data_IF_953281249453
#
_entry.id   IF_953281249453
#
_cell.length_a   1.000
_cell.length_b   1.000
_cell.length_c   1.000
_cell.angle_alpha   90.00
_cell.angle_beta   90.00
_cell.angle_gamma   90.00
#
_symmetry.space_group_name_H-M   'P 1'
#
loop_
_entity.id
_entity.type
_entity.pdbx_description
1 polymer ?
#
# COMPACT_ATOMS: atom_id res chain seq x y z
N UNK A 1 19.54 -18.54 6.20
CA UNK A 1 18.69 -18.29 6.88
C UNK A 1 17.98 -19.83 7.54
N UNK A 2 18.14 -20.64 8.58
CA UNK A 2 17.25 -21.45 9.06
C UNK A 2 16.61 -21.82 9.04
N UNK A 3 15.44 -21.85 7.76
CA UNK A 3 13.74 -21.83 7.86
C UNK A 3 14.10 -21.62 6.14
N UNK A 4 12.37 -22.41 5.83
CA UNK A 4 12.01 -22.17 4.49
C UNK A 4 11.47 -20.82 4.09
N UNK A 5 12.36 -20.41 2.87
CA UNK A 5 12.17 -19.30 2.57
C UNK A 5 10.80 -19.17 1.90
N UNK A 6 9.71 -17.27 1.80
CA UNK A 6 8.52 -17.27 1.77
C UNK A 6 8.78 -17.62 -0.21
N UNK A 7 9.73 -17.02 -0.62
CA UNK A 7 9.80 -17.20 -2.14
C UNK A 7 10.51 -18.60 -2.40
N UNK A 8 10.07 -19.70 -1.52
CA UNK A 8 10.41 -21.09 -2.37
C UNK A 8 9.98 -21.76 -3.61
N UNK A 9 8.46 -21.09 -3.60
CA UNK A 9 8.04 -21.35 -4.62
C UNK A 9 8.15 -21.34 -6.01
N UNK A 10 9.00 -20.11 -6.20
CA UNK A 10 9.73 -20.28 -7.51
C UNK A 10 11.27 -21.33 -7.72
N UNK A 11 11.58 -21.95 -6.91
CA UNK A 11 12.69 -22.97 -6.80
C UNK A 11 11.58 -24.72 -7.01
N UNK A 12 10.19 -24.46 -6.37
CA UNK A 12 9.05 -25.76 -6.79
C UNK A 12 9.22 -25.59 -8.12
N UNK A 13 8.78 -24.72 -8.64
CA UNK A 13 8.24 -24.39 -10.19
C UNK A 13 9.18 -24.81 -11.13
N UNK A 14 10.53 -24.83 -11.01
CA UNK A 14 11.47 -24.63 -11.81
C UNK A 14 12.42 -26.37 -11.54
N UNK A 15 12.37 -26.74 -10.27
CA UNK A 15 13.07 -27.68 -10.01
C UNK A 15 12.11 -29.26 -9.76
N UNK A 16 10.50 -29.05 -9.83
CA UNK A 16 10.00 -30.28 -9.97
C UNK A 16 9.97 -30.77 -8.26
N UNK A 17 10.14 -29.78 -7.41
CA UNK A 17 10.69 -30.72 -5.87
C UNK A 17 9.69 -29.91 -5.33
N UNK A 18 8.75 -30.59 -4.19
CA UNK A 18 7.47 -29.74 -3.19
C UNK A 18 8.51 -29.99 -1.75
N UNK A 19 8.89 -28.57 -1.51
CA UNK A 19 10.05 -28.51 -0.53
C UNK A 19 9.86 -28.70 0.51
N UNK A 20 7.97 -28.36 0.89
CA UNK A 20 7.77 -28.70 2.34
C UNK A 20 7.28 -30.44 2.68
N UNK A 21 7.31 -30.96 1.37
CA UNK A 21 7.36 -32.59 1.52
C UNK A 21 8.40 -33.38 2.06
N UNK A 22 9.79 -32.31 1.44
CA UNK A 22 10.93 -33.31 1.79
C UNK A 22 10.94 -32.36 2.97
N UNK A 23 11.16 -31.48 3.26
CA UNK A 23 11.46 -31.09 4.47
C UNK A 23 10.74 -31.75 5.52
N UNK A 24 9.76 -32.66 5.25
CA UNK A 24 9.08 -34.05 6.54
C UNK A 24 9.54 -34.75 6.02
N UNK A 25 10.10 -35.31 5.23
CA UNK A 25 11.03 -36.49 5.12
C UNK A 25 12.50 -36.62 5.51
N UNK A 26 12.73 -35.47 5.26
CA UNK A 26 13.69 -35.42 6.00
C UNK A 26 13.76 -35.20 7.53
N UNK A 27 12.73 -34.69 8.12
CA UNK A 27 12.61 -34.38 9.29
C UNK A 27 12.37 -35.85 10.33
N UNK A 28 11.64 -37.11 9.05
CA UNK A 28 11.24 -38.38 9.41
C UNK A 28 12.43 -39.61 9.54
N UNK A 29 13.78 -38.79 8.99
CA UNK A 29 15.27 -39.59 8.70
C UNK A 29 15.21 -40.23 7.57
N UNK A 30 14.84 -39.72 6.63
CA UNK A 30 14.64 -40.40 5.11
C UNK A 30 15.92 -39.68 4.74
N UNK A 31 16.48 -40.18 3.41
CA UNK A 31 17.59 -39.13 2.55
C UNK A 31 17.03 -39.07 1.75
N UNK A 32 17.68 -38.15 0.59
CA UNK A 32 17.30 -37.37 -0.51
C UNK A 32 17.14 -38.36 -1.96
N UNK A 33 16.18 -38.97 -2.50
CA UNK A 33 16.24 -40.22 -2.91
C UNK A 33 16.64 -39.64 -4.39
N UNK A 34 17.14 -38.37 -4.93
CA UNK A 34 17.70 -37.69 -6.22
C UNK A 34 19.03 -37.03 -5.92
N UNK A 35 20.07 -36.77 -7.38
CA UNK A 35 21.02 -36.12 -7.23
C UNK A 35 20.26 -34.23 -7.40
N UNK A 36 21.42 -33.90 -8.11
CA UNK A 36 21.13 -32.44 -7.97
C UNK A 36 19.64 -32.12 -9.36
N UNK A 37 18.80 -31.41 -8.73
CA UNK A 37 17.55 -31.47 -10.07
C UNK A 37 18.38 -30.83 -11.21
N UNK A 38 17.97 -31.02 -12.02
CA UNK A 38 17.58 -30.24 -13.54
C UNK A 38 16.97 -29.38 -13.81
N UNK A 39 16.90 -27.98 -13.46
CA UNK A 39 16.15 -27.01 -13.52
C UNK A 39 15.39 -26.72 -14.78
N UNK A 40 14.37 -26.29 -14.87
CA UNK A 40 13.62 -26.22 -16.74
C UNK A 40 12.81 -24.64 -16.22
N UNK A 41 12.54 -23.92 -16.98
CA UNK A 41 11.98 -22.93 -17.33
C UNK A 41 12.55 -21.82 -16.46
N UNK A 42 11.91 -20.68 -16.17
CA UNK A 42 11.84 -19.50 -15.22
C UNK A 42 10.31 -19.51 -14.61
N UNK A 43 10.95 -19.09 -13.63
CA UNK A 43 9.29 -18.38 -12.29
C UNK A 43 9.80 -17.31 -12.11
N UNK A 44 8.60 -16.45 -11.90
CA UNK A 44 8.72 -15.16 -10.72
C UNK A 44 7.79 -15.49 -9.74
N UNK A 45 7.65 -14.93 -8.77
CA UNK A 45 7.12 -14.64 -7.54
C UNK A 45 6.55 -13.12 -7.11
N UNK A 46 5.37 -12.86 -7.01
CA UNK A 46 4.87 -11.49 -6.53
C UNK A 46 4.09 -11.75 -5.58
N UNK A 47 4.54 -10.74 -4.53
CA UNK A 47 4.45 -10.94 -3.14
C UNK A 47 2.95 -9.99 -2.96
N UNK A 48 1.50 -9.94 -2.72
CA UNK A 48 0.41 -9.51 -3.05
C UNK A 48 0.36 -8.94 -1.28
N UNK A 49 0.85 -7.95 -1.27
CA UNK A 49 0.91 -7.17 0.00
C UNK A 49 -0.32 -6.17 -0.26
N UNK A 50 -0.99 -5.93 0.91
CA UNK A 50 -2.33 -4.75 1.69
C UNK A 50 -1.71 -3.56 1.54
N UNK A 51 -0.78 -3.07 1.05
CA UNK A 51 0.23 -1.92 0.90
C UNK A 51 -0.54 -1.07 -0.28
N UNK A 52 -0.13 0.27 0.17
CA UNK A 52 -0.76 0.98 -1.03
C UNK A 52 0.94 1.89 -1.58
N UNK A 53 1.16 1.56 -2.62
CA UNK A 53 2.28 1.77 -3.60
C UNK A 53 2.29 3.62 -3.87
N UNK A 54 0.78 3.86 -4.33
CA UNK A 54 0.85 5.63 -4.08
C UNK A 54 1.03 6.29 -3.02
N UNK A 55 1.20 6.06 -2.07
CA UNK A 55 1.32 6.32 -0.91
C UNK A 55 2.83 6.25 0.01
N UNK A 56 3.38 5.64 -0.74
CA UNK A 56 4.95 5.03 -0.55
C UNK A 56 4.94 4.10 0.29
N UNK A 57 4.38 2.79 -0.49
CA UNK A 57 3.80 1.48 0.46
C UNK A 57 3.66 1.30 1.70
N UNK A 58 2.67 2.25 2.53
CA UNK A 58 2.01 2.57 3.67
C UNK A 58 1.23 1.22 3.88
N UNK A 59 1.38 0.37 4.97
CA UNK A 59 0.15 -0.52 5.00
C UNK A 59 -0.99 -0.23 5.19
N UNK A 60 -1.86 -0.75 4.44
CA UNK A 60 -3.56 -0.63 4.69
C UNK A 60 -4.52 -1.78 4.79
N UNK A 61 -4.48 -2.27 6.42
CA UNK A 61 -5.11 -3.21 7.11
C UNK A 61 -6.87 -2.77 6.51
N UNK A 62 -7.75 -3.26 6.25
CA UNK A 62 -8.58 -3.26 6.06
C UNK A 62 -9.29 -4.29 5.57
N UNK A 63 -10.91 -4.44 4.82
CA UNK A 63 -12.03 -5.52 4.37
C UNK A 63 -11.62 -6.00 2.84
N UNK A 64 -11.15 -7.34 2.67
CA UNK A 64 -10.97 -7.54 1.33
C UNK A 64 -12.36 -7.62 1.03
N UNK A 65 -12.71 -6.79 0.36
CA UNK A 65 -14.39 -6.97 -0.24
C UNK A 65 -14.82 -8.02 -1.72
N UNK A 66 -13.68 -7.96 -1.98
CA UNK A 66 -13.09 -8.98 -3.31
C UNK A 66 -12.02 -9.23 -3.63
N UNK A 67 -11.95 -10.73 -3.67
CA UNK A 67 -10.83 -11.55 -4.14
C UNK A 67 -10.97 -12.30 -5.71
N UNK A 68 -10.77 -11.69 -6.73
CA UNK A 68 -10.60 -12.55 -8.05
C UNK A 68 -9.15 -12.85 -8.34
N UNK A 69 -8.97 -13.82 -8.16
CA UNK A 69 -6.94 -14.29 -8.30
C UNK A 69 -7.62 -15.05 -10.06
N UNK A 70 -6.11 -14.66 -10.72
CA UNK A 70 -6.08 -15.19 -11.98
C UNK A 70 -5.68 -16.84 -11.83
N UNK A 71 -5.79 -17.28 -12.49
CA UNK A 71 -6.05 -18.72 -12.91
C UNK A 71 -5.24 -18.91 -14.64
N UNK A 72 -5.15 -19.64 -14.74
CA UNK A 72 -4.59 -21.32 -16.16
C UNK A 72 -2.90 -21.40 -15.98
N UNK A 73 -2.70 -22.22 -17.03
CA UNK A 73 -1.29 -22.73 -17.13
C UNK A 73 -0.24 -21.50 -16.84
N UNK A 74 0.48 -21.99 -15.87
CA UNK A 74 2.08 -22.21 -15.35
C UNK A 74 1.08 -20.82 -14.31
N UNK A 75 0.37 -20.46 -13.92
CA UNK A 75 -0.25 -19.65 -12.79
C UNK A 75 -0.48 -20.52 -11.41
N UNK A 76 0.48 -20.27 -10.63
CA UNK A 76 -0.05 -20.77 -9.11
C UNK A 76 -0.14 -19.84 -8.28
N UNK A 77 -1.34 -19.78 -6.99
CA UNK A 77 -1.70 -18.62 -6.55
C UNK A 77 -1.09 -19.57 -5.17
N UNK A 78 -0.52 -19.12 -3.97
CA UNK A 78 -0.79 -19.39 -2.73
C UNK A 78 -1.17 -18.10 -1.63
N UNK A 79 -2.71 -18.48 -0.67
CA UNK A 79 -3.38 -17.02 -0.67
C UNK A 79 -3.24 -17.69 1.31
N UNK A 80 -3.48 -16.24 1.47
CA UNK A 80 -3.58 -16.70 3.49
C UNK A 80 -5.04 -16.04 3.80
N UNK A 81 -5.90 -15.59 2.25
CA UNK A 81 -6.93 -14.85 2.26
C UNK A 81 -8.37 -15.21 1.18
N UNK A 82 -9.21 -14.96 1.42
CA UNK A 82 -10.26 -14.73 0.16
C UNK A 82 -11.23 -13.65 0.55
N UNK A 83 -12.20 -13.45 -0.08
CA UNK A 83 -12.90 -12.35 0.08
C UNK A 83 -13.93 -12.46 1.30
N UNK A 84 -13.98 -11.34 1.73
CA UNK A 84 -14.74 -11.22 3.04
C UNK A 84 -13.59 -11.00 4.57
N UNK A 85 -12.35 -11.40 3.84
CA UNK A 85 -11.36 -11.74 5.26
C UNK A 85 -10.94 -10.19 5.41
N UNK A 86 -10.98 -10.40 6.73
CA UNK A 86 -10.51 -8.70 7.51
C UNK A 86 -9.03 -8.97 7.86
N UNK A 87 -8.02 -7.76 7.34
CA UNK A 87 -6.44 -7.55 7.78
C UNK A 87 -6.37 -6.75 8.96
N UNK A 88 -6.09 -7.07 9.67
CA UNK A 88 -5.80 -6.59 11.38
C UNK A 88 -4.37 -6.09 10.84
N UNK A 89 -3.75 -4.89 11.85
CA UNK A 89 -2.48 -4.56 11.95
C UNK A 89 -1.69 -5.36 12.58
N UNK A 90 -1.79 -6.74 13.19
CA UNK A 90 -1.09 -7.35 14.11
C UNK A 90 -0.34 -7.98 13.15
N UNK A 91 -0.53 -8.26 12.03
CA UNK A 91 -0.22 -9.23 11.06
C UNK A 91 0.99 -8.88 9.70
N UNK A 92 1.22 -9.84 9.22
CA UNK A 92 1.85 -9.09 7.56
C UNK A 92 1.24 -8.88 7.13
N UNK A 93 1.65 -7.89 5.92
CA UNK A 93 0.70 -7.30 4.84
C UNK A 93 -0.08 -8.37 3.79
N UNK A 94 1.16 -8.94 3.90
CA UNK A 94 1.13 -10.64 2.82
C UNK A 94 0.07 -11.18 2.78
N UNK A 95 -0.71 -10.69 1.36
CA UNK A 95 -2.24 -11.54 1.35
C UNK A 95 -2.05 -12.69 0.81
N UNK A 96 -1.17 -12.60 -0.64
CA UNK A 96 -0.63 -13.78 -1.36
C UNK A 96 0.48 -13.89 -2.44
N UNK A 97 0.93 -15.13 -2.45
CA UNK A 97 2.08 -15.01 -3.47
C UNK A 97 1.28 -15.48 -4.71
N UNK A 98 2.08 -14.85 -5.42
CA UNK A 98 1.36 -14.82 -7.05
C UNK A 98 2.30 -15.83 -8.07
N UNK A 99 2.39 -16.42 -7.98
CA UNK A 99 3.72 -17.77 -8.65
C UNK A 99 3.02 -17.57 -10.17
N UNK A 100 4.20 -17.25 -11.12
CA UNK A 100 4.35 -17.73 -12.39
C UNK A 100 5.27 -18.20 -13.33
N UNK A 101 5.16 -18.89 -13.98
CA UNK A 101 6.11 -19.88 -14.55
C UNK A 101 6.03 -20.23 -16.40
N UNK A 102 7.40 -20.16 -17.20
CA UNK A 102 7.16 -20.04 -18.18
C UNK A 102 8.35 -20.71 -18.94
N UNK A 103 8.48 -21.54 -20.09
CA UNK A 103 9.91 -22.04 -20.65
C UNK A 103 11.08 -20.98 -20.82
N UNK A 104 10.52 -19.63 -20.94
CA UNK A 104 11.89 -18.62 -20.56
C UNK A 104 11.33 -17.58 -20.07
N UNK A 105 11.96 -16.58 -19.71
CA UNK A 105 11.94 -15.67 -18.98
C UNK A 105 10.66 -14.57 -19.43
N UNK A 106 11.06 -14.41 -20.71
CA UNK A 106 10.05 -13.66 -21.39
C UNK A 106 8.55 -14.16 -21.52
N UNK A 107 8.32 -16.07 -21.93
CA UNK A 107 7.21 -16.21 -21.88
C UNK A 107 6.86 -16.40 -20.18
N UNK A 108 7.55 -16.81 -19.35
CA UNK A 108 7.21 -16.24 -17.80
C UNK A 108 6.85 -14.68 -17.66
N UNK A 109 7.18 -13.99 -17.93
CA UNK A 109 7.20 -11.64 -17.97
C UNK A 109 5.81 -12.30 -18.70
N UNK A 110 5.18 -12.28 -19.63
CA UNK A 110 4.10 -12.41 -20.71
C UNK A 110 3.08 -12.74 -19.82
N UNK A 111 3.57 -14.28 -19.67
CA UNK A 111 1.92 -14.56 -18.16
C UNK A 111 1.87 -13.65 -17.31
N UNK A 112 3.04 -13.24 -16.57
CA UNK A 112 2.71 -12.37 -15.45
C UNK A 112 2.05 -10.95 -15.78
N UNK A 113 2.24 -10.13 -16.67
CA UNK A 113 1.80 -9.24 -17.02
C UNK A 113 0.20 -9.24 -17.58
N UNK A 114 -0.22 -10.47 -18.01
CA UNK A 114 -1.55 -10.89 -17.93
C UNK A 114 -2.09 -11.11 -16.70
N UNK A 115 -1.25 -12.23 -16.01
CA UNK A 115 -2.16 -12.77 -14.42
C UNK A 115 -2.18 -11.22 -13.64
N UNK A 116 -1.20 -10.58 -13.51
CA UNK A 116 -1.15 -9.47 -12.24
C UNK A 116 -2.15 -8.24 -13.40
N UNK A 117 -2.58 -8.19 -14.67
CA UNK A 117 -3.96 -7.64 -15.18
C UNK A 117 -5.49 -7.99 -14.38
N UNK A 118 -5.43 -9.34 -14.83
CA UNK A 118 -6.48 -10.31 -14.35
C UNK A 118 -6.85 -10.31 -12.65
N UNK A 119 -5.74 -10.24 -12.19
CA UNK A 119 -5.88 -10.37 -10.52
C UNK A 119 -6.70 -8.52 -10.21
N UNK A 120 -7.79 -9.13 -9.51
CA UNK A 120 -8.72 -8.04 -8.52
C UNK A 120 -8.57 -8.05 -7.13
N UNK A 121 -8.20 -7.00 -6.62
CA UNK A 121 -8.56 -7.49 -4.64
C UNK A 121 -9.27 -5.90 -5.07
N UNK A 122 -10.60 -6.04 -3.90
CA UNK A 122 -11.06 -4.73 -3.41
C UNK A 122 -10.74 -4.28 -2.33
N UNK A 123 -11.48 -3.46 -1.93
CA UNK A 123 -11.81 -3.05 -0.03
C UNK A 123 -10.77 -2.64 0.28
N UNK A 124 -9.36 -2.93 -0.12
CA UNK A 124 -8.09 -2.54 0.54
C UNK A 124 -6.40 -1.91 -0.45
N UNK A 125 -6.47 -1.28 -0.49
CA UNK A 125 -4.76 -1.16 -1.13
C UNK A 125 -4.04 -2.51 -1.41
N UNK A 126 -3.47 -2.47 -2.38
CA UNK A 126 -2.67 -3.53 -3.22
C UNK A 126 -1.19 -3.24 -3.15
N UNK A 127 -0.12 -4.26 -2.80
CA UNK A 127 0.89 -3.48 -4.13
C UNK A 127 0.64 -4.47 -6.17
N UNK A 128 -0.43 -4.79 -5.99
CA UNK A 128 -0.71 -5.01 -7.68
C UNK A 128 -0.41 -4.16 -8.28
N UNK A 129 -0.91 -2.71 -8.12
CA UNK A 129 -0.50 -2.12 -9.55
C UNK A 129 1.10 -1.63 -9.97
N UNK A 130 1.67 -1.84 -8.37
CA UNK A 130 3.25 -1.53 -8.64
C UNK A 130 3.89 -2.48 -9.05
N UNK A 131 3.18 -3.73 -8.88
CA UNK A 131 4.12 -4.94 -9.67
C UNK A 131 3.59 -5.35 -11.35
N UNK A 132 2.21 -4.98 -11.29
CA UNK A 132 1.82 -4.27 -13.26
C UNK A 132 2.91 -2.92 -13.73
N UNK A 133 3.25 -1.74 -12.94
CA UNK A 133 4.26 -1.44 -13.08
C UNK A 133 5.71 -1.87 -13.43
N UNK A 134 6.00 -2.73 -12.62
CA UNK A 134 7.39 -3.01 -12.83
C UNK A 134 7.53 -4.55 -14.05
N UNK A 135 6.49 -5.42 -13.76
CA UNK A 135 6.50 -6.39 -14.90
C UNK A 135 7.01 -5.92 -16.56
N UNK A 136 6.25 -4.27 -16.82
CA UNK A 136 6.63 -3.74 -17.99
C UNK A 136 7.46 -2.10 -18.02
N UNK A 137 8.46 -2.41 -16.87
CA UNK A 137 9.62 -1.64 -16.90
C UNK A 137 10.89 -2.08 -17.65
N UNK A 138 11.08 -1.13 -18.90
CA UNK A 138 12.21 -1.47 -19.94
C UNK A 138 13.67 -1.89 -18.88
N UNK A 139 13.91 -1.67 -17.21
CA UNK A 139 14.58 -1.94 -16.55
C UNK A 139 14.77 -3.28 -15.82
N UNK A 140 13.45 -3.65 -15.64
CA UNK A 140 12.64 -4.91 -15.85
C UNK A 140 12.78 -6.05 -16.53
N UNK A 141 11.83 -5.38 -17.90
CA UNK A 141 11.41 -6.63 -18.34
C UNK A 141 11.77 -5.89 -20.08
N UNK A 142 12.91 -5.67 -20.64
CA UNK A 142 13.69 -5.77 -21.76
C UNK A 142 13.36 -6.48 -22.92
N UNK A 143 12.79 -7.20 -22.54
CA UNK A 143 12.44 -8.77 -23.20
C UNK A 143 11.06 -8.34 -24.05
N UNK A 144 10.15 -7.55 -23.03
CA UNK A 144 8.73 -6.99 -23.57
C UNK A 144 8.80 -5.74 -24.32
N UNK A 145 9.89 -5.09 -23.70
CA UNK A 145 9.80 -3.50 -24.32
C UNK A 145 9.99 -3.37 -26.23
N UNK A 146 10.61 -4.52 -26.71
CA UNK A 146 11.56 -4.18 -27.82
C UNK A 146 12.99 -3.42 -27.54
N UNK A 147 13.42 -3.60 -26.15
CA UNK A 147 14.59 -2.93 -25.97
C UNK A 147 15.83 -3.61 -26.39
N UNK A 148 17.12 -3.57 -27.01
CA UNK A 148 18.24 -3.88 -26.90
C UNK A 148 18.88 -3.82 -25.43
N UNK A 149 18.70 -3.04 -25.17
CA UNK A 149 19.25 -3.04 -23.38
C UNK A 149 19.21 -4.19 -22.74
N UNK A 150 20.15 -4.31 -21.68
CA UNK A 150 20.16 -5.60 -20.90
C UNK A 150 19.25 -5.24 -19.91
N UNK A 151 19.12 -6.16 -18.98
CA UNK A 151 18.15 -6.38 -17.60
C UNK A 151 19.37 -5.73 -16.46
N UNK A 152 18.56 -4.46 -15.97
CA UNK A 152 19.75 -3.38 -15.40
C UNK A 152 19.39 -3.35 -13.73
N UNK A 153 18.19 -3.69 -13.44
CA UNK A 153 17.35 -4.10 -11.62
C UNK A 153 18.75 -4.56 -10.76
N UNK A 154 18.82 -3.69 -10.33
CA UNK A 154 20.21 -4.40 -8.90
C UNK A 154 19.19 -3.79 -7.71
N UNK A 155 19.81 -3.79 -6.00
CA UNK A 155 19.26 -3.82 -4.95
C UNK A 155 18.80 -2.81 -4.51
N UNK A 156 19.31 -1.49 -5.06
CA UNK A 156 18.59 -0.33 -4.99
C UNK A 156 17.79 0.78 -6.28
N UNK A 157 17.42 -0.44 -7.22
CA UNK A 157 16.82 0.26 -7.93
C UNK A 157 15.62 0.89 -8.20
N UNK A 158 14.77 0.20 -7.27
CA UNK A 158 13.23 0.87 -6.42
C UNK A 158 13.40 2.22 -5.54
N UNK A 159 14.79 2.74 -4.81
CA UNK A 159 14.86 3.27 -4.14
C UNK A 159 15.71 4.60 -5.26
N UNK A 160 16.34 4.16 -6.12
CA UNK A 160 17.43 5.26 -6.80
C UNK A 160 16.81 5.73 -7.74
N UNK A 161 16.29 4.90 -8.67
CA UNK A 161 15.89 4.30 -10.56
C UNK A 161 14.05 4.32 -10.74
N UNK A 162 13.85 3.78 -10.01
CA UNK A 162 12.56 3.76 -10.35
C UNK A 162 11.46 4.85 -10.39
N UNK A 163 10.53 5.08 -11.07
CA UNK A 163 9.79 6.51 -10.66
C UNK A 163 8.59 5.73 -10.53
N UNK A 164 7.93 6.23 -9.13
CA UNK A 164 6.83 5.71 -8.73
C UNK A 164 5.77 7.03 -9.18
N UNK A 165 4.72 6.89 -10.34
CA UNK A 165 3.82 7.20 -11.06
C UNK A 165 2.33 6.92 -10.49
N UNK A 166 2.10 5.96 -9.42
CA UNK A 166 1.36 5.28 -9.38
C UNK A 166 0.54 6.13 -8.04
N UNK A 167 -1.00 5.88 -8.86
CA UNK A 167 -1.82 7.04 -7.79
C UNK A 167 -2.14 6.16 -6.01
N UNK A 168 -2.28 7.26 -5.37
CA UNK A 168 -3.06 6.41 -4.31
C UNK A 168 -4.15 5.86 -4.33
N UNK A 169 -4.16 4.97 -3.43
CA UNK A 169 -5.62 4.09 -3.48
C UNK A 169 -6.91 4.96 -3.02
N UNK A 170 -7.77 5.03 -4.11
CA UNK A 170 -9.17 5.56 -3.13
C UNK A 170 -10.04 4.64 -2.54
N UNK A 171 -11.06 5.21 -1.88
CA UNK A 171 -12.56 4.43 -1.80
C UNK A 171 -13.77 4.88 -1.83
N UNK A 172 -14.54 4.33 -2.13
CA UNK A 172 -15.51 5.66 -2.82
C UNK A 172 -15.94 5.89 -1.81
N UNK A 173 -15.90 5.97 -0.91
CA UNK A 173 -16.44 7.14 0.51
C UNK A 173 -15.18 7.78 0.37
N UNK A 174 -13.99 7.77 0.06
CA UNK A 174 -13.23 8.93 0.03
C UNK A 174 -13.42 9.97 -0.95
N UNK A 175 -14.14 9.24 -2.32
CA UNK A 175 -14.30 10.04 -3.55
C UNK A 175 -15.96 10.89 -3.40
N UNK A 176 -16.56 10.30 -2.78
CA UNK A 176 -18.04 11.20 -2.20
C UNK A 176 -17.93 12.23 -0.69
N UNK A 177 -16.79 12.09 0.08
CA UNK A 177 -15.94 13.35 0.35
C UNK A 177 -15.26 14.40 -0.33
N UNK A 178 -14.44 14.38 -1.24
CA UNK A 178 -13.56 15.07 -1.79
C UNK A 178 -14.47 16.00 -3.07
N UNK A 179 -15.57 15.50 -3.87
CA UNK A 179 -17.09 16.14 -4.03
C UNK A 179 -17.66 17.14 -3.15
N UNK A 180 -17.84 16.46 -2.05
CA UNK A 180 -18.65 17.56 -1.28
C UNK A 180 -17.72 18.29 -0.47
N UNK A 181 -16.58 18.76 -1.09
CA UNK A 181 -15.26 19.76 -0.40
C UNK A 181 -15.57 20.77 -1.45
N UNK A 182 -16.56 20.85 -2.51
CA UNK A 182 -16.85 21.72 -3.27
C UNK A 182 -17.36 23.18 -2.92
N UNK A 183 -16.76 24.20 -3.32
CA UNK A 183 -17.48 25.66 -3.20
C UNK A 183 -18.55 25.67 -4.48
N UNK A 184 -19.67 26.28 -4.08
CA UNK A 184 -21.01 26.54 -5.17
C UNK A 184 -20.76 28.06 -4.95
N UNK A 185 -21.26 28.61 -5.79
CA UNK A 185 -21.71 30.38 -5.77
C UNK A 185 -23.12 30.30 -6.48
N UNK A 186 -23.50 31.07 -5.31
CA UNK A 186 -25.11 31.31 -5.33
C UNK A 186 -25.20 33.22 -5.41
N UNK A 187 -25.95 33.34 -6.36
CA UNK A 187 -26.61 34.54 -6.46
C UNK A 187 -27.79 34.63 -5.21
N UNK A 188 -27.82 35.93 -4.35
CA UNK A 188 -28.57 36.19 -3.43
C UNK A 188 -28.77 37.63 -3.46
N UNK A 189 -30.41 37.88 -3.40
CA UNK A 189 -30.66 39.21 -3.83
C UNK A 189 -30.69 39.85 -1.61
N UNK A 190 -30.02 40.77 -1.20
CA UNK A 190 -30.07 42.04 -0.20
C UNK A 190 -30.71 43.12 -0.06
N UNK A 191 -31.92 43.71 0.05
CA UNK A 191 -31.95 44.88 -0.21
C UNK A 191 -32.15 45.44 -1.83
N UNK A 192 -32.54 44.41 -2.33
CA UNK A 192 -32.64 45.08 -3.90
C UNK A 192 -31.63 45.11 -4.82
N UNK A 193 -30.18 44.51 -4.62
CA UNK A 193 -29.28 44.29 -5.31
C UNK A 193 -28.84 42.94 -5.09
N UNK A 194 -28.47 42.10 -5.87
CA UNK A 194 -27.60 41.04 -6.23
C UNK A 194 -26.12 40.69 -6.39
N UNK A 195 -25.92 39.51 -4.96
CA UNK A 195 -24.36 39.30 -4.70
C UNK A 195 -24.58 37.94 -4.93
N UNK A 196 -22.92 37.72 -5.31
CA UNK A 196 -22.55 36.31 -5.32
C UNK A 196 -21.92 35.41 -4.72
N UNK A 197 -22.31 35.24 -3.55
CA UNK A 197 -21.80 34.40 -2.26
C UNK A 197 -21.75 32.95 -2.66
N UNK A 198 -20.16 32.69 -2.47
CA UNK A 198 -19.45 31.48 -2.51
C UNK A 198 -20.00 30.75 -1.16
N UNK A 199 -20.59 29.82 -1.51
CA UNK A 199 -21.17 29.24 0.10
C UNK A 199 -20.25 27.21 -0.32
N UNK A 200 -19.95 26.73 1.28
CA UNK A 200 -19.70 25.35 0.63
C UNK A 200 -20.94 24.71 0.46
N UNK A 201 -21.02 23.55 -0.49
CA UNK A 201 -21.97 22.37 -1.30
C UNK A 201 -23.16 21.71 0.02
N UNK A 202 -22.46 21.51 1.24
CA UNK A 202 -23.26 21.20 2.16
C UNK A 202 -23.86 22.36 2.42
N UNK A 203 -23.66 23.66 2.57
CA UNK A 203 -24.90 24.28 2.91
C UNK A 203 -26.21 25.14 1.98
N UNK A 204 -25.66 25.03 0.35
CA UNK A 204 -26.55 24.88 -0.54
C UNK A 204 -26.96 24.51 -0.99
N UNK A 205 -26.66 22.33 -0.72
CA UNK A 205 -28.19 21.68 -0.83
C UNK A 205 -29.01 21.84 -0.06
N UNK A 206 -28.96 22.25 1.65
CA UNK A 206 -30.10 22.60 2.71
C UNK A 206 -31.44 23.52 2.17
N UNK A 207 -30.90 24.37 1.81
CA UNK A 207 -31.86 25.22 0.81
C UNK A 207 -32.39 24.94 -0.20
N UNK A 208 -32.11 24.00 -0.84
CA UNK A 208 -33.05 23.37 -2.08
C UNK A 208 -34.22 22.47 -1.26
N UNK A 209 -33.76 21.64 -0.65
CA UNK A 209 -34.52 20.23 0.45
C UNK A 209 -35.96 21.12 1.09
N UNK A 210 -36.18 22.01 1.38
CA UNK A 210 -37.75 22.25 1.99
C UNK A 210 -38.42 21.96 1.04
N UNK A 211 -39.05 20.59 0.57
CA UNK A 211 -39.95 20.31 -0.45
C UNK A 211 -39.89 18.69 0.53
N UNK A 212 -40.93 17.51 0.87
CA UNK A 212 -40.60 16.05 0.97
C UNK A 212 -39.50 15.90 2.05
N UNK A 213 -40.26 16.08 3.25
CA UNK A 213 -39.98 15.30 4.08
C UNK A 213 -40.81 13.27 3.98
N UNK A 214 -39.57 12.54 4.31
CA UNK A 214 -39.79 11.06 5.11
C UNK A 214 -38.80 10.24 4.61
N UNK A 215 -38.19 10.00 6.00
CA UNK A 215 -37.53 7.92 6.70
C UNK A 215 -35.78 8.48 6.40
N UNK A 216 -35.06 8.95 7.25
CA UNK A 216 -34.09 8.20 7.47
C UNK A 216 -33.87 7.90 8.87
N UNK A 217 -33.63 6.70 9.42
CA UNK A 217 -33.15 5.91 10.34
C UNK A 217 -31.85 6.50 11.10
N UNK A 218 -31.74 6.62 12.25
CA UNK A 218 -30.80 6.96 13.07
C UNK A 218 -29.31 6.27 12.70
N UNK A 219 -28.19 6.98 11.55
CA UNK A 219 -27.18 6.60 11.44
C UNK A 219 -26.40 6.56 12.71
N UNK A 220 -25.99 5.37 13.06
CA UNK A 220 -24.37 5.17 14.56
C UNK A 220 -23.35 5.94 14.17
N UNK A 221 -23.15 6.89 15.04
CA UNK A 221 -22.29 7.63 15.30
C UNK A 221 -20.93 7.39 15.01
N UNK A 222 -20.73 7.51 13.80
CA UNK A 222 -19.31 6.97 12.83
C UNK A 222 -18.38 7.70 14.23
N UNK A 223 -17.09 6.66 14.33
CA UNK A 223 -15.87 6.65 15.19
C UNK A 223 -15.30 8.01 14.11
N UNK A 224 -14.59 8.46 15.17
CA UNK A 224 -13.74 9.70 14.67
C UNK A 224 -12.80 9.46 13.23
N UNK A 225 -13.12 9.75 12.01
CA UNK A 225 -12.25 9.58 11.01
C UNK A 225 -10.97 9.80 11.27
N UNK A 226 -9.88 8.94 10.92
CA UNK A 226 -8.64 9.13 10.96
C UNK A 226 -8.52 10.05 9.16
N UNK A 227 -8.59 11.03 9.15
CA UNK A 227 -8.15 12.02 8.24
C UNK A 227 -6.94 12.34 8.01
N UNK A 228 -6.28 13.34 7.16
CA UNK A 228 -4.75 12.91 6.39
C UNK A 228 -3.85 13.12 7.74
N UNK A 229 -2.40 12.81 7.70
CA UNK A 229 -1.54 12.78 8.16
C UNK A 229 -0.96 14.27 8.22
N UNK A 230 -1.06 15.26 7.63
CA UNK A 230 -1.01 16.28 7.48
C UNK A 230 -2.15 17.40 7.32
N UNK A 231 -2.61 17.87 7.94
CA UNK A 231 -3.34 19.70 8.09
C UNK A 231 -3.12 20.35 9.27
N UNK A 232 -2.63 20.65 8.91
CA UNK A 232 -1.77 22.12 10.23
C UNK A 232 -0.68 21.71 10.26
N UNK A 233 -0.24 22.32 11.37
CA UNK A 233 0.94 22.46 12.37
C UNK A 233 1.33 21.24 12.59
N UNK A 234 0.41 19.73 13.11
CA UNK A 234 0.51 18.74 13.49
C UNK A 234 0.53 18.23 12.64
N UNK A 235 2.22 17.13 12.98
CA UNK A 235 2.78 15.79 12.50
C UNK A 235 2.41 14.82 12.83
N UNK A 236 1.63 14.31 12.52
CA UNK A 236 1.01 12.69 13.01
C UNK A 236 1.56 11.81 12.35
N UNK A 237 1.84 10.54 13.03
CA UNK A 237 2.20 8.97 12.50
C UNK A 237 1.22 8.74 11.48
N UNK A 238 1.93 8.49 10.11
CA UNK A 238 1.01 7.86 9.15
C UNK A 238 0.10 6.50 8.94
N UNK A 239 1.07 5.39 9.81
CA UNK A 239 1.46 4.28 10.40
C UNK A 239 1.03 3.98 11.81
N UNK A 240 0.73 2.72 12.04
CA UNK A 240 0.83 1.90 13.31
C UNK A 240 2.13 1.61 13.83
N UNK A 241 3.41 2.35 14.58
CA UNK A 241 4.67 1.63 14.28
C UNK A 241 5.52 1.94 15.69
N UNK A 242 6.58 1.10 16.45
CA UNK A 242 7.15 1.95 16.84
C UNK A 242 8.25 2.88 16.86
N UNK A 243 8.38 3.61 17.54
CA UNK A 243 9.18 4.80 17.42
C UNK A 243 10.82 3.96 18.07
N UNK A 244 11.48 3.76 16.86
CA UNK A 244 13.36 3.27 17.05
C UNK A 244 14.24 4.80 17.27
N UNK A 245 13.73 5.97 16.59
CA UNK A 245 15.05 6.62 16.49
C UNK A 245 13.98 8.36 16.53
N UNK A 246 14.51 9.17 17.87
CA UNK A 246 14.05 10.29 17.59
C UNK A 246 15.40 11.71 17.44
N UNK A 247 15.20 12.08 15.95
CA UNK A 247 16.29 13.19 15.79
C UNK A 247 16.26 14.48 15.98
N UNK A 248 15.15 15.30 16.45
CA UNK A 248 15.16 15.79 17.23
C UNK A 248 14.69 16.21 18.41
N UNK A 249 15.17 17.78 18.98
CA UNK A 249 14.79 17.90 20.31
C UNK A 249 13.12 19.00 20.62
N UNK A 250 12.94 19.27 21.49
CA UNK A 250 11.66 20.48 21.81
C UNK A 250 12.18 21.33 21.70
N UNK A 251 11.52 22.09 20.97
CA UNK A 251 12.26 23.38 21.18
C UNK A 251 13.38 23.79 19.91
N UNK A 252 13.71 22.81 18.93
CA UNK A 252 14.68 22.97 17.87
C UNK A 252 13.77 23.43 16.34
N UNK A 253 14.45 24.28 15.87
CA UNK A 253 14.40 24.37 14.70
C UNK A 253 14.60 23.82 13.74
N UNK A 254 13.63 23.21 12.53
CA UNK A 254 13.60 22.21 11.76
C UNK A 254 13.18 22.92 10.39
N UNK A 255 13.78 22.49 9.20
CA UNK A 255 13.91 22.92 8.09
C UNK A 255 12.57 21.72 7.27
N UNK A 256 12.04 22.03 6.08
CA UNK A 256 11.27 21.24 5.58
C UNK A 256 11.77 20.06 5.11
N UNK A 257 11.27 18.88 5.40
CA UNK A 257 12.17 17.44 4.43
C UNK A 257 13.09 17.46 5.35
N UNK A 258 13.72 18.08 6.89
CA UNK A 258 14.33 17.32 7.80
C UNK A 258 13.66 16.16 8.30
N UNK A 259 14.75 14.95 8.70
CA UNK A 259 14.66 13.99 9.64
C UNK A 259 13.78 14.43 11.15
N UNK A 260 13.27 13.74 11.81
CA UNK A 260 12.02 13.86 12.91
C UNK A 260 11.97 12.86 13.79
N UNK A 261 11.84 11.83 13.23
CA UNK A 261 11.66 10.41 13.76
C UNK A 261 11.49 9.00 12.80
N UNK A 262 12.03 8.12 13.62
CA UNK A 262 12.14 7.03 12.01
C UNK A 262 11.01 5.99 13.19
N UNK A 263 10.54 5.48 12.31
CA UNK A 263 9.57 4.10 13.04
C UNK A 263 9.91 3.27 12.46
N UNK A 264 9.45 2.06 13.01
CA UNK A 264 9.43 0.76 13.23
C UNK A 264 8.38 0.33 12.87
N UNK A 265 7.95 -0.29 11.56
CA UNK A 265 6.68 -0.89 11.11
C UNK A 265 7.20 -1.94 10.17
N UNK A 266 6.52 -2.96 10.86
CA UNK A 266 6.72 -4.72 10.10
C UNK A 266 8.36 -4.64 9.76
N UNK A 267 8.79 -4.57 10.60
CA UNK A 267 10.39 -4.90 10.59
C UNK A 267 10.97 -4.35 9.52
N UNK A 268 10.79 -3.02 9.14
CA UNK A 268 11.03 -2.02 8.49
C UNK A 268 11.70 -0.30 8.97
N UNK A 269 12.09 0.18 8.70
CA UNK A 269 12.44 1.52 8.86
C UNK A 269 11.74 2.65 8.37
N UNK A 270 10.82 3.15 8.57
CA UNK A 270 10.02 4.55 7.84
C UNK A 270 11.12 5.34 8.35
N UNK A 271 11.80 6.57 8.01
CA UNK A 271 11.91 8.41 8.28
C UNK A 271 10.43 8.67 8.25
N UNK A 272 10.24 9.49 8.83
CA UNK A 272 9.02 10.67 9.22
C UNK A 272 9.88 12.34 9.14
N UNK A 273 9.48 12.57 8.35
CA UNK A 273 10.50 13.81 7.66
C UNK A 273 9.37 15.10 8.10
N UNK A 274 10.00 16.23 8.62
CA UNK A 274 9.47 17.72 8.16
C UNK A 274 8.52 18.04 7.10
N UNK A 275 7.01 18.01 7.41
CA UNK A 275 5.94 18.77 6.30
C UNK A 275 6.23 19.91 5.75
N UNK A 276 6.79 20.88 7.39
CA UNK A 276 7.26 22.23 6.87
C UNK A 276 8.12 22.74 7.85
N UNK A 277 8.78 24.15 6.85
CA UNK A 277 10.03 24.37 7.94
C UNK A 277 9.37 25.06 9.65
N UNK A 278 9.67 25.15 10.59
CA UNK A 278 9.48 25.89 12.12
C UNK A 278 10.28 25.15 13.04
N UNK A 279 9.58 25.72 14.07
CA UNK A 279 10.33 25.24 15.50
C UNK A 279 9.51 23.81 16.11
N UNK A 280 9.96 22.67 16.73
CA UNK A 280 9.13 21.55 17.30
C UNK A 280 8.51 22.19 18.82
N UNK A 281 7.20 21.33 18.71
CA UNK A 281 6.55 21.98 20.09
C UNK A 281 5.57 20.35 20.51
N UNK A 282 5.47 20.31 21.30
CA UNK A 282 4.79 19.02 21.69
C UNK A 282 5.26 17.65 21.70
N UNK A 283 6.70 17.73 21.51
CA UNK A 283 7.25 16.34 21.18
C UNK A 283 6.69 15.24 21.94
N UNK A 284 5.69 14.36 21.85
CA UNK A 284 5.79 13.39 23.07
C UNK A 284 5.78 11.84 22.53
N UNK A 285 6.90 12.27 22.12
CA UNK A 285 7.77 10.89 21.11
C UNK A 285 8.59 9.95 22.43
N UNK A 286 8.94 8.94 22.64
CA UNK A 286 9.57 8.24 23.58
C UNK A 286 10.11 7.02 22.42
N UNK A 287 11.09 7.00 22.41
CA UNK A 287 12.00 5.46 21.90
C UNK A 287 11.71 4.61 22.66
N UNK A 288 11.35 3.56 21.62
CA UNK A 288 10.20 2.55 22.24
C UNK A 288 8.34 2.46 22.35
N UNK A 289 8.47 3.34 22.29
CA UNK A 289 6.71 3.83 22.20
C UNK A 289 5.94 3.21 21.19
N UNK A 290 4.90 2.87 21.16
CA UNK A 290 4.24 2.45 20.03
C UNK A 290 3.06 3.27 19.85
N UNK A 291 3.15 3.91 18.40
CA UNK A 291 1.89 4.91 18.01
C UNK A 291 1.15 3.91 17.37
N UNK A 292 -0.66 4.76 17.16
CA UNK A 292 -1.33 4.40 16.31
C UNK A 292 -1.17 5.34 14.96
N UNK A 293 -1.92 4.75 14.00
CA UNK A 293 -2.21 5.79 12.42
C UNK A 293 -2.87 6.97 13.07
N UNK A 294 -2.59 7.82 12.86
CA UNK A 294 -3.01 9.15 13.29
C UNK A 294 -2.86 10.12 14.66
N UNK A 295 -1.83 9.47 15.36
CA UNK A 295 -1.55 10.00 16.42
C UNK A 295 -0.49 10.65 16.25
N UNK A 296 -0.69 11.99 17.14
CA UNK A 296 0.22 13.15 16.46
C UNK A 296 1.60 12.82 18.01
N UNK A 297 2.29 13.26 16.84
CA UNK A 297 3.98 13.07 16.94
C UNK A 297 4.61 14.43 17.80
N UNK A 298 4.33 15.69 17.32
CA UNK A 298 4.57 16.79 17.31
C UNK A 298 4.04 17.43 16.64
N UNK A 299 4.21 19.12 16.89
CA UNK A 299 3.52 20.34 16.05
C UNK A 299 5.02 21.17 15.68
N UNK A 300 4.85 21.75 14.44
CA UNK A 300 5.92 22.24 13.70
C UNK A 300 5.22 23.81 13.61
N UNK A 301 5.90 25.10 14.11
CA UNK A 301 5.41 26.22 14.25
C UNK A 301 5.96 26.94 13.89
N UNK A 302 5.32 28.04 12.83
CA UNK A 302 6.50 29.06 12.94
C UNK A 302 6.87 30.16 14.11
#
# INVERSE_FOLDING_TARGET
>A
NTRLQVEHPVTEEVAGIDLVREMFRIADGEELGYDDPALRGHSFEFRINGEDPGRGFLPAPGTVTLFDAPTGPGVRLDAGVESGSVIGPAWDSLLAKLIVTGRTRAEALQRAARALDEFTVEGMATAIPFHRTVVRDPAFAPELTGSTDPFTVHTRWIETEFVNEIKPFTTPADTEADEESGRETVVVEVGGKRLEVSLPSSLGMSLARTGLAAGARPKRRAAKKSGPAASGDTLASPMQGTIVKIAVEEGQEVQEGDLIVVLEAMKMEQPLNAHRSGTIKGLTAEVGASLTSGAAICEIKD
#
